data_IF_666049677833
#
_entry.id   IF_666049677833
#
_cell.length_a   1.000
_cell.length_b   1.000
_cell.length_c   1.000
_cell.angle_alpha   90.00
_cell.angle_beta   90.00
_cell.angle_gamma   90.00
#
_symmetry.space_group_name_H-M   'P 1'
#
loop_
_entity.id
_entity.type
_entity.pdbx_description
1 polymer ?
#
# COMPACT_ATOMS: atom_id res chain seq x y z
N UNK A 1 -2.02 -4.58 6.78
CA UNK A 1 -2.67 -5.17 6.21
C UNK A 1 -4.31 -5.48 5.99
N UNK A 2 -5.22 -5.24 5.07
CA UNK A 2 -6.68 -5.59 5.56
C UNK A 2 -7.30 -6.67 6.46
N UNK A 3 -6.61 -8.09 6.36
CA UNK A 3 -6.73 -8.87 6.72
C UNK A 3 -5.95 -9.45 8.50
N UNK A 4 -5.68 -8.47 9.10
CA UNK A 4 -4.89 -8.15 10.33
C UNK A 4 -4.04 -8.73 10.93
N UNK A 5 -3.54 -10.15 9.98
CA UNK A 5 -2.75 -10.57 10.09
C UNK A 5 -1.12 -9.52 10.36
N UNK A 6 -0.02 -10.26 11.10
CA UNK A 6 0.87 -9.86 11.15
C UNK A 6 1.83 -9.36 10.17
N UNK A 7 2.61 -8.14 10.04
CA UNK A 7 3.09 -7.56 8.79
C UNK A 7 4.58 -8.35 8.90
N UNK A 8 4.87 -9.21 8.11
CA UNK A 8 6.03 -10.02 7.73
C UNK A 8 7.57 -10.03 7.44
N UNK A 9 6.87 -9.54 6.30
CA UNK A 9 7.41 -8.61 4.90
C UNK A 9 7.35 -6.93 4.66
N UNK A 10 8.20 -6.35 3.92
CA UNK A 10 7.98 -5.54 4.01
C UNK A 10 9.01 -4.50 2.56
N UNK A 11 8.46 -3.57 1.74
CA UNK A 11 9.23 -3.33 0.76
C UNK A 11 9.17 -2.02 -0.22
N UNK A 12 9.24 -1.16 1.09
CA UNK A 12 9.01 0.58 0.63
C UNK A 12 10.01 1.12 -0.13
N UNK A 13 9.51 2.20 -1.02
CA UNK A 13 10.47 2.59 -1.97
C UNK A 13 11.12 3.52 -0.92
N UNK A 14 12.25 3.81 -1.29
CA UNK A 14 13.59 4.71 -0.77
C UNK A 14 12.60 6.23 -0.08
N UNK A 15 12.48 6.34 1.03
CA UNK A 15 11.72 7.77 1.35
C UNK A 15 10.39 7.35 2.26
N UNK A 16 10.17 5.78 2.00
CA UNK A 16 8.65 5.64 2.30
C UNK A 16 8.87 4.70 3.51
N UNK A 17 7.74 4.86 4.41
CA UNK A 17 6.60 5.69 4.38
C UNK A 17 6.98 6.93 4.62
N UNK A 18 6.64 8.09 4.17
CA UNK A 18 6.78 9.25 4.86
C UNK A 18 5.75 10.09 5.55
N UNK A 19 4.80 9.74 5.14
CA UNK A 19 3.42 10.16 6.35
C UNK A 19 2.90 11.66 5.59
N UNK A 20 3.31 11.76 4.48
CA UNK A 20 3.18 13.66 3.79
C UNK A 20 1.93 14.16 4.40
N UNK A 21 2.15 15.43 4.36
CA UNK A 21 0.85 16.02 4.67
C UNK A 21 0.77 17.29 4.10
N UNK A 22 -0.51 16.94 2.98
CA UNK A 22 -0.94 17.89 2.12
C UNK A 22 -1.68 19.18 2.37
N UNK A 23 -1.64 20.24 1.59
CA UNK A 23 -2.08 21.53 1.91
C UNK A 23 -3.51 21.60 2.32
N UNK A 24 -4.46 20.10 2.00
CA UNK A 24 -5.81 19.98 2.09
C UNK A 24 -5.46 19.74 3.74
N UNK A 25 -4.58 19.45 4.26
CA UNK A 25 -4.68 18.89 5.54
C UNK A 25 -4.55 16.96 5.60
N UNK A 26 -4.69 15.77 4.71
CA UNK A 26 -4.86 15.16 4.40
C UNK A 26 -3.50 14.57 4.68
N UNK A 27 -3.43 13.60 5.16
CA UNK A 27 -2.30 12.45 5.55
C UNK A 27 -2.01 11.25 4.59
N UNK A 28 -0.95 10.63 4.54
CA UNK A 28 -1.12 9.31 3.38
C UNK A 28 -1.04 8.27 4.78
N UNK A 29 -1.86 7.44 4.73
CA UNK A 29 -1.62 6.44 5.32
C UNK A 29 -2.19 4.84 5.12
N UNK A 30 -2.72 4.57 3.65
CA UNK A 30 -2.87 4.00 2.98
C UNK A 30 -1.92 3.34 2.02
N UNK A 31 -1.80 2.10 1.96
CA UNK A 31 -0.13 1.56 0.84
C UNK A 31 -0.62 1.62 -0.45
N UNK A 32 -0.04 1.75 -0.86
CA UNK A 32 -0.46 1.61 -2.64
C UNK A 32 1.38 0.56 -3.20
N UNK A 33 1.19 0.18 -4.35
CA UNK A 33 1.90 -0.32 -5.18
C UNK A 33 2.12 0.59 -6.13
N UNK A 34 3.07 1.25 -5.79
CA UNK A 34 3.99 2.43 -6.76
C UNK A 34 5.06 1.47 -7.92
N UNK A 35 5.20 1.96 -9.12
CA UNK A 35 5.65 1.43 -10.12
C UNK A 35 6.08 2.72 -10.84
N UNK A 36 5.86 3.96 -10.82
CA UNK A 36 6.34 5.27 -11.63
C UNK A 36 7.36 5.40 -11.32
N UNK A 37 8.48 5.25 -10.59
CA UNK A 37 10.20 5.19 -10.77
C UNK A 37 10.68 4.21 -11.47
N UNK A 38 9.99 3.02 -12.58
CA UNK A 38 10.29 2.27 -12.72
C UNK A 38 11.63 1.00 -12.04
N UNK A 39 11.50 1.26 -10.81
CA UNK A 39 12.46 0.29 -9.89
C UNK A 39 11.61 -0.56 -9.44
N UNK A 40 10.50 -1.27 -9.64
CA UNK A 40 9.63 -2.63 -9.73
C UNK A 40 8.57 -1.97 -8.71
N UNK A 41 7.43 -2.61 -8.54
CA UNK A 41 6.55 -2.59 -7.34
C UNK A 41 7.06 -2.44 -5.84
N UNK A 42 7.38 -0.98 -5.24
CA UNK A 42 7.88 -1.04 -4.51
C UNK A 42 6.59 -0.31 -3.82
N UNK A 43 6.21 -0.08 -1.93
CA UNK A 43 5.53 0.53 -1.55
C UNK A 43 5.98 2.19 -1.05
N UNK A 44 4.39 2.80 -1.66
CA UNK A 44 4.35 4.11 -1.15
C UNK A 44 3.26 4.14 -0.40
N UNK A 45 3.44 4.93 1.17
CA UNK A 45 2.25 5.25 1.90
C UNK A 45 1.58 6.62 0.89
N UNK A 46 -0.01 6.57 0.91
CA UNK A 46 -0.47 7.19 -0.04
C UNK A 46 -2.33 7.69 0.67
N UNK A 47 -2.68 9.08 0.44
CA UNK A 47 -4.10 9.48 0.76
C UNK A 47 -4.82 8.18 0.18
N UNK A 48 -5.25 8.08 1.86
CA UNK A 48 -6.66 7.03 1.55
C UNK A 48 -8.36 7.60 1.18
N UNK A 49 -8.32 8.36 0.28
CA UNK A 49 -9.24 9.42 -1.05
C UNK A 49 -8.85 9.04 -1.83
N UNK A 50 -7.44 8.32 -2.10
CA UNK A 50 -7.40 8.58 -3.83
C UNK A 50 -7.75 6.76 -4.39
N UNK A 51 -8.27 7.70 -5.37
CA UNK A 51 -9.15 6.81 -6.32
C UNK A 51 -8.60 5.70 -7.07
N UNK A 52 -7.87 4.31 -6.66
CA UNK A 52 -6.93 3.33 -7.46
C UNK A 52 -7.39 2.05 -7.64
N UNK A 53 -6.39 1.93 -8.63
CA UNK A 53 -6.93 0.21 -8.74
C UNK A 53 -6.28 -0.88 -7.29
N UNK A 54 -7.10 -1.63 -7.00
CA UNK A 54 -6.85 -2.75 -6.00
C UNK A 54 -6.66 -3.88 -6.47
N UNK A 55 -5.86 -4.82 -5.55
CA UNK A 55 -5.38 -6.36 -5.44
C UNK A 55 -6.27 -6.88 -4.36
N UNK A 56 -7.74 -8.37 -4.73
CA UNK A 56 -7.84 -8.70 -3.79
C UNK A 56 -7.37 -9.76 -3.39
N UNK A 57 -6.95 -10.47 -2.38
CA UNK A 57 -6.44 -11.61 -1.59
C UNK A 57 -7.69 -12.07 -0.96
N UNK A 58 -8.11 -13.68 -1.34
CA UNK A 58 -8.69 -14.36 -1.34
C UNK A 58 -8.59 -15.71 -0.67
N UNK A 59 -8.63 -16.39 0.29
CA UNK A 59 -8.12 -17.19 0.80
C UNK A 59 -8.62 -18.82 -0.26
N UNK A 60 -7.24 -19.35 -0.27
CA UNK A 60 -7.97 -20.67 -1.08
C UNK A 60 -8.69 -21.76 -0.32
N UNK A 61 -9.99 -22.00 -1.15
CA UNK A 61 -10.40 -23.24 -0.25
C UNK A 61 -10.25 -24.54 -0.96
N UNK A 62 -9.81 -25.24 -0.21
CA UNK A 62 -9.40 -26.64 -0.56
C UNK A 62 -10.61 -27.10 -0.66
N UNK A 63 -10.77 -27.91 -1.65
CA UNK A 63 -11.72 -28.80 -2.09
C UNK A 63 -11.58 -30.26 -1.55
N UNK A 64 -11.76 -31.19 -1.00
CA UNK A 64 -11.81 -32.14 -0.89
C UNK A 64 -11.74 -32.68 -2.04
#
# INVERSE_FOLDING_TARGET
>A
MATGRPITFTNWNAGEPNNFRYENGEEENCLELWNRDGKGLKWNDSPCSFETYFVCEIKQIKKN
#
